data_IF_066104968224
#
_entry.id   IF_066104968224
#
_cell.length_a   1.000
_cell.length_b   1.000
_cell.length_c   1.000
_cell.angle_alpha   90.00
_cell.angle_beta   90.00
_cell.angle_gamma   90.00
#
_symmetry.space_group_name_H-M   'P 1'
#
loop_
_entity.id
_entity.type
_entity.pdbx_description
1 polymer ?
#
# COMPACT_ATOMS: atom_id res chain seq x y z
N UNK A 1 -28.02 6.98 30.23
CA UNK A 1 -28.46 7.37 29.12
C UNK A 1 -28.84 5.72 28.46
N UNK A 2 -29.93 5.14 28.62
CA UNK A 2 -29.71 3.96 27.83
C UNK A 2 -29.76 3.95 26.28
N UNK A 3 -29.18 3.18 25.93
CA UNK A 3 -29.24 3.36 24.01
C UNK A 3 -30.72 3.15 23.22
N UNK A 4 -31.82 3.05 24.12
CA UNK A 4 -33.41 2.79 23.65
C UNK A 4 -33.74 4.53 23.91
N UNK A 5 -33.04 5.09 24.73
CA UNK A 5 -33.28 6.83 25.05
C UNK A 5 -32.67 7.82 24.00
N UNK A 6 -31.84 6.99 22.89
CA UNK A 6 -30.96 8.03 22.14
C UNK A 6 -31.82 8.44 21.25
N UNK A 7 -32.04 9.82 20.67
CA UNK A 7 -32.96 10.37 19.59
C UNK A 7 -31.88 10.82 18.64
N UNK A 8 -32.64 11.67 17.32
CA UNK A 8 -32.05 12.61 16.39
C UNK A 8 -31.45 13.94 17.07
N UNK A 9 -31.86 14.24 18.29
CA UNK A 9 -31.63 15.95 18.76
C UNK A 9 -30.13 15.66 19.34
N UNK A 10 -29.81 14.18 20.21
CA UNK A 10 -28.28 13.88 20.46
C UNK A 10 -27.50 14.13 19.55
N UNK A 11 -27.83 12.95 18.27
CA UNK A 11 -27.01 12.88 17.13
C UNK A 11 -26.74 14.27 16.67
N UNK A 12 -28.14 14.97 16.52
CA UNK A 12 -27.78 15.87 15.71
C UNK A 12 -26.78 17.43 16.28
N UNK A 13 -26.60 17.42 17.70
CA UNK A 13 -25.89 18.12 18.93
C UNK A 13 -24.38 17.66 19.10
N UNK A 14 -24.12 16.21 18.78
CA UNK A 14 -22.92 15.70 18.65
C UNK A 14 -21.90 15.96 17.17
N UNK A 15 -23.12 15.27 16.09
CA UNK A 15 -22.60 16.47 14.80
C UNK A 15 -22.21 17.81 14.51
N UNK A 16 -22.79 18.21 15.37
CA UNK A 16 -22.59 19.89 15.03
C UNK A 16 -21.20 20.11 16.12
N UNK A 17 -20.87 19.66 17.48
CA UNK A 17 -19.63 19.43 18.12
C UNK A 17 -18.28 18.89 17.13
N UNK A 18 -18.38 18.17 16.27
CA UNK A 18 -17.82 17.44 15.52
C UNK A 18 -17.55 18.11 13.48
N UNK A 19 -18.70 19.21 13.38
CA UNK A 19 -18.36 20.02 12.69
C UNK A 19 -16.96 20.19 12.36
N UNK A 20 -16.03 20.55 12.53
CA UNK A 20 -14.53 21.04 12.51
C UNK A 20 -13.35 20.02 12.12
N UNK A 21 -13.81 18.71 12.31
CA UNK A 21 -13.68 17.55 11.98
C UNK A 21 -14.36 16.39 11.16
N UNK A 22 -14.72 16.67 9.96
CA UNK A 22 -15.84 16.25 9.17
C UNK A 22 -15.02 14.91 8.94
N UNK A 23 -14.02 14.03 9.25
CA UNK A 23 -13.33 12.86 8.95
C UNK A 23 -13.55 12.48 9.72
N UNK A 24 -13.50 12.95 11.68
CA UNK A 24 -14.15 12.43 12.44
C UNK A 24 -15.42 11.87 12.81
N UNK A 25 -16.15 12.75 11.95
CA UNK A 25 -17.44 13.50 12.40
C UNK A 25 -18.15 12.09 11.45
N UNK A 26 -17.55 11.74 10.10
CA UNK A 26 -17.74 11.33 9.34
C UNK A 26 -17.72 8.97 9.60
N UNK A 27 -16.62 9.46 10.15
CA UNK A 27 -16.08 8.20 11.07
C UNK A 27 -17.28 7.55 12.47
N UNK A 28 -17.24 8.71 12.95
CA UNK A 28 -18.06 8.67 14.49
C UNK A 28 -19.49 8.34 14.23
N UNK A 29 -19.90 8.94 12.97
CA UNK A 29 -21.51 8.45 12.71
C UNK A 29 -21.56 7.14 12.16
N UNK A 30 -20.64 6.30 11.29
CA UNK A 30 -20.52 5.17 10.70
C UNK A 30 -20.80 4.27 11.88
N UNK A 31 -19.45 4.13 12.82
CA UNK A 31 -19.70 3.60 13.49
C UNK A 31 -20.98 3.01 14.79
N UNK A 32 -21.48 4.38 15.09
CA UNK A 32 -22.06 4.91 15.96
C UNK A 32 -23.72 4.38 15.32
N UNK A 33 -23.74 4.40 14.11
CA UNK A 33 -24.37 3.55 13.31
C UNK A 33 -24.39 1.94 13.21
N UNK A 34 -23.27 1.42 13.13
CA UNK A 34 -22.87 0.16 13.27
C UNK A 34 -23.50 -0.24 14.74
N UNK A 35 -23.27 0.54 15.64
CA UNK A 35 -23.88 0.20 16.94
C UNK A 35 -25.36 -0.04 17.25
N UNK A 36 -25.86 1.62 16.75
CA UNK A 36 -27.55 1.44 16.76
C UNK A 36 -27.98 0.40 16.23
N UNK A 37 -27.68 -0.21 14.92
CA UNK A 37 -28.15 -1.32 14.03
C UNK A 37 -27.77 -2.81 14.70
N UNK A 38 -26.27 -3.05 15.50
CA UNK A 38 -26.74 -4.21 16.73
C UNK A 38 -27.35 -4.36 17.44
N UNK A 39 -27.89 -3.05 18.68
CA UNK A 39 -29.01 -2.65 19.30
C UNK A 39 -30.16 -3.46 19.25
N UNK A 40 -30.39 -3.30 17.64
CA UNK A 40 -31.98 -3.44 17.04
C UNK A 40 -31.89 -5.24 16.79
N UNK A 41 -30.69 -5.17 16.46
CA UNK A 41 -30.54 -7.00 16.36
C UNK A 41 -30.62 -7.57 17.50
N UNK A 42 -30.09 -7.11 18.69
CA UNK A 42 -30.05 -7.93 20.21
C UNK A 42 -31.10 -7.44 21.07
N UNK A 43 -32.22 -6.78 20.12
CA UNK A 43 -33.66 -6.83 20.80
C UNK A 43 -33.63 -5.37 21.77
N UNK A 44 -32.24 -4.49 22.17
CA UNK A 44 -32.15 -3.76 23.07
C UNK A 44 -32.86 -2.65 22.61
N UNK A 45 -33.84 -2.13 21.34
CA UNK A 45 -33.99 -1.07 20.84
C UNK A 45 -35.38 -2.06 19.76
N UNK A 46 -36.33 -0.99 20.11
CA UNK A 46 -37.29 -1.59 18.94
C UNK A 46 -36.94 -1.37 17.42
N UNK A 47 -37.45 -2.31 16.69
CA UNK A 47 -37.21 -2.04 15.24
C UNK A 47 -37.49 -1.18 14.22
N UNK A 48 -36.66 -0.63 13.57
CA UNK A 48 -36.89 0.70 12.85
C UNK A 48 -37.13 2.11 13.26
N UNK A 49 -37.08 1.87 14.51
CA UNK A 49 -36.70 3.51 15.61
C UNK A 49 -35.69 4.10 15.25
N UNK A 50 -34.80 3.59 14.43
CA UNK A 50 -33.65 5.18 13.41
C UNK A 50 -34.41 5.21 12.69
N UNK A 51 -34.35 7.13 13.74
CA UNK A 51 -35.02 7.79 13.31
C UNK A 51 -34.49 8.59 11.87
N UNK A 52 -35.61 8.15 11.16
CA UNK A 52 -35.76 8.27 9.58
C UNK A 52 -36.69 9.36 8.77
N UNK A 53 -37.54 10.03 9.18
CA UNK A 53 -38.53 10.66 8.44
C UNK A 53 -38.84 12.12 9.02
N UNK A 54 -38.69 12.85 8.15
CA UNK A 54 -38.84 14.71 8.09
C UNK A 54 -37.38 15.04 9.19
N UNK A 55 -36.39 15.46 8.18
CA UNK A 55 -35.54 16.66 8.19
C UNK A 55 -35.81 17.26 6.73
N UNK A 56 -35.81 18.57 6.68
CA UNK A 56 -35.77 19.97 5.53
C UNK A 56 -35.13 18.83 4.54
N UNK A 57 -35.28 18.60 3.32
CA UNK A 57 -34.48 18.09 2.35
C UNK A 57 -33.15 18.82 2.09
N UNK A 58 -32.35 20.01 2.61
CA UNK A 58 -31.52 20.40 2.25
C UNK A 58 -30.25 19.98 2.94
N UNK A 59 -30.49 19.35 4.46
CA UNK A 59 -29.25 18.54 4.87
C UNK A 59 -29.74 16.65 4.47
N UNK A 60 -30.46 16.90 3.74
CA UNK A 60 -31.34 14.82 4.05
C UNK A 60 -30.76 14.20 2.85
N UNK A 61 -29.63 14.39 1.54
CA UNK A 61 -28.98 13.59 0.63
C UNK A 61 -28.25 12.62 1.38
N UNK A 62 -27.44 12.77 2.28
CA UNK A 62 -26.57 11.65 2.68
C UNK A 62 -26.86 10.50 3.84
N UNK A 63 -28.65 10.48 3.97
CA UNK A 63 -28.70 9.96 5.38
C UNK A 63 -30.04 8.82 4.76
N UNK A 64 -29.86 8.79 3.25
CA UNK A 64 -30.89 7.34 2.81
C UNK A 64 -29.95 5.84 2.85
N UNK A 65 -29.86 5.52 3.87
CA UNK A 65 -29.60 4.18 3.83
C UNK A 65 -30.30 3.23 5.05
N UNK A 66 -31.42 2.60 4.66
CA UNK A 66 -32.24 1.27 4.95
C UNK A 66 -31.51 -0.10 4.59
N UNK A 67 -31.57 -0.46 5.54
CA UNK A 67 -30.32 -2.25 5.81
C UNK A 67 -29.15 -2.30 4.68
N UNK A 68 -27.94 -1.95 5.72
CA UNK A 68 -26.83 -1.87 4.74
C UNK A 68 -26.15 -3.35 4.90
N UNK A 69 -26.11 -3.46 6.15
CA UNK A 69 -25.52 -5.34 6.20
C UNK A 69 -25.39 -6.19 4.92
N UNK A 70 -26.07 -6.71 4.89
CA UNK A 70 -26.88 -7.69 3.45
C UNK A 70 -26.19 -7.30 2.59
N UNK A 71 -26.03 -5.82 2.51
CA UNK A 71 -25.08 -5.28 0.81
C UNK A 71 -23.88 -5.69 1.25
N UNK A 72 -23.43 -5.07 2.04
CA UNK A 72 -21.61 -5.56 2.71
C UNK A 72 -21.23 -6.70 2.56
N UNK A 73 -21.91 -7.51 2.72
CA UNK A 73 -21.87 -8.93 2.78
C UNK A 73 -21.86 -9.57 1.07
N UNK A 74 -22.86 -9.21 0.54
CA UNK A 74 -23.48 -9.88 -0.67
C UNK A 74 -22.45 -9.03 -1.78
N UNK A 75 -21.80 -8.08 -1.82
CA UNK A 75 -20.88 -7.16 -1.52
C UNK A 75 -19.26 -8.30 -1.92
N UNK A 76 -18.95 -7.99 -0.83
CA UNK A 76 -17.93 -9.19 -0.39
C UNK A 76 -17.64 -10.88 -1.29
N UNK A 77 -19.11 -10.79 -1.10
CA UNK A 77 -19.19 -12.27 -1.74
C UNK A 77 -19.32 -12.38 -3.01
N UNK A 78 -19.33 -11.57 -3.65
CA UNK A 78 -19.36 -10.91 -5.43
C UNK A 78 -18.09 -10.64 -5.38
N UNK A 79 -17.31 -10.12 -4.48
CA UNK A 79 -15.58 -10.04 -4.79
C UNK A 79 -15.11 -11.25 -4.67
N UNK A 80 -15.54 -12.62 -3.01
CA UNK A 80 -14.96 -13.70 -3.92
C UNK A 80 -14.98 -14.55 -4.90
N UNK A 81 -16.94 -14.38 -5.45
CA UNK A 81 -16.62 -15.18 -6.42
C UNK A 81 -16.24 -15.08 -7.88
N UNK A 82 -15.80 -13.19 -7.78
CA UNK A 82 -14.85 -12.69 -8.93
C UNK A 82 -13.45 -12.68 -8.93
N UNK A 83 -12.82 -12.57 -7.39
CA UNK A 83 -12.02 -13.41 -7.05
C UNK A 83 -11.38 -14.59 -7.74
N UNK A 84 -12.05 -15.59 -7.87
CA UNK A 84 -11.74 -17.28 -7.90
C UNK A 84 -11.72 -17.21 -9.29
N UNK A 85 -12.75 -16.10 -10.45
CA UNK A 85 -12.88 -16.71 -11.83
C UNK A 85 -12.03 -15.66 -12.67
N UNK A 86 -11.62 -14.65 -12.01
CA UNK A 86 -10.41 -13.75 -12.85
C UNK A 86 -9.50 -14.53 -13.14
N UNK A 87 -8.66 -14.47 -14.01
CA UNK A 87 -7.12 -14.83 -14.95
C UNK A 87 -6.72 -14.22 -13.53
N UNK A 88 -5.69 -14.54 -13.23
CA UNK A 88 -4.28 -14.62 -12.34
C UNK A 88 -2.89 -13.90 -12.88
N UNK A 89 -2.86 -12.75 -13.24
CA UNK A 89 -1.44 -12.56 -14.23
C UNK A 89 -0.30 -12.22 -13.24
N UNK A 90 -0.29 -12.64 -11.85
CA UNK A 90 1.41 -12.72 -11.30
C UNK A 90 1.89 -13.57 -10.96
N UNK A 91 2.96 -13.72 -10.80
CA UNK A 91 3.70 -14.89 -10.35
C UNK A 91 4.30 -14.64 -8.79
N UNK A 92 3.98 -16.18 -8.32
CA UNK A 92 4.68 -16.30 -7.09
C UNK A 92 6.09 -16.37 -6.98
N UNK A 93 6.90 -15.32 -6.25
CA UNK A 93 8.18 -15.99 -6.16
C UNK A 93 8.37 -16.72 -5.03
N UNK A 94 9.61 -17.53 -5.25
CA UNK A 94 9.57 -18.92 -4.46
C UNK A 94 10.76 -18.65 -2.94
N UNK A 95 10.13 -19.24 -2.15
CA UNK A 95 11.08 -19.14 -0.42
C UNK A 95 11.99 -20.54 -1.04
N UNK A 96 13.03 -20.42 0.21
CA UNK A 96 13.44 -20.91 0.00
C UNK A 96 14.59 -21.42 -0.73
N UNK A 97 15.23 -20.58 -1.91
CA UNK A 97 16.22 -20.84 -3.06
C UNK A 97 17.31 -20.71 -2.73
N UNK A 98 18.20 -20.26 -2.04
CA UNK A 98 19.24 -20.19 -1.57
C UNK A 98 20.03 -21.38 -1.80
N UNK A 99 21.15 -21.67 -2.22
CA UNK A 99 22.15 -22.99 -1.98
C UNK A 99 23.20 -22.68 -0.93
N UNK A 100 23.14 -22.43 0.30
CA UNK A 100 24.09 -21.66 1.00
C UNK A 100 24.94 -23.23 1.52
N UNK A 101 26.43 -23.58 1.46
CA UNK A 101 26.43 -24.74 2.00
C UNK A 101 26.66 -24.88 4.11
N UNK A 102 26.45 -26.30 3.94
CA UNK A 102 25.82 -26.72 4.93
C UNK A 102 26.62 -26.61 6.25
N UNK A 103 28.07 -26.25 5.66
CA UNK A 103 29.33 -26.13 6.88
C UNK A 103 29.47 -24.74 6.02
N UNK A 104 29.52 -23.36 6.54
CA UNK A 104 29.91 -21.84 6.63
C UNK A 104 30.99 -22.46 7.24
N UNK A 105 32.31 -20.98 6.88
CA UNK A 105 33.48 -20.95 7.99
C UNK A 105 32.82 -19.39 8.45
N UNK A 106 33.26 -19.32 9.91
CA UNK A 106 32.57 -18.50 10.97
C UNK A 106 32.40 -16.89 10.31
N UNK A 107 33.22 -16.95 9.12
CA UNK A 107 33.40 -15.71 8.75
C UNK A 107 32.05 -15.05 7.87
N UNK A 108 31.23 -16.30 7.35
CA UNK A 108 29.90 -16.39 6.49
C UNK A 108 28.85 -16.74 7.35
N UNK A 109 29.35 -16.59 8.77
CA UNK A 109 27.80 -16.87 9.53
C UNK A 109 26.72 -15.78 9.75
N UNK A 110 27.18 -14.28 10.10
CA UNK A 110 26.40 -12.93 9.86
C UNK A 110 25.61 -13.41 8.18
N UNK A 111 26.38 -13.55 7.19
CA UNK A 111 25.78 -13.43 6.03
C UNK A 111 24.89 -14.46 5.66
N UNK A 112 24.65 -15.45 6.24
CA UNK A 112 23.92 -16.67 6.28
C UNK A 112 22.86 -16.39 6.83
N UNK A 113 22.53 -16.16 8.25
CA UNK A 113 21.38 -15.20 8.58
C UNK A 113 20.71 -13.85 8.49
N UNK A 114 21.69 -13.29 8.22
CA UNK A 114 21.52 -11.89 6.95
C UNK A 114 19.96 -12.76 5.65
N UNK A 115 21.06 -13.69 5.27
CA UNK A 115 20.33 -13.57 3.55
C UNK A 115 19.10 -14.53 4.19
N UNK A 116 18.52 -15.44 4.95
CA UNK A 116 17.72 -16.20 5.43
C UNK A 116 16.45 -15.41 5.97
N UNK A 117 16.58 -14.42 6.49
CA UNK A 117 15.75 -13.13 7.04
C UNK A 117 15.29 -12.45 5.81
N UNK A 118 16.30 -11.94 5.02
CA UNK A 118 16.01 -10.74 3.75
C UNK A 118 15.41 -11.71 2.81
N UNK A 119 15.54 -12.54 2.05
CA UNK A 119 15.20 -13.55 1.04
C UNK A 119 13.43 -13.46 1.45
N UNK A 120 13.26 -14.09 2.47
CA UNK A 120 12.17 -14.51 3.07
C UNK A 120 11.00 -13.48 3.05
N UNK A 121 11.53 -12.29 3.67
CA UNK A 121 10.99 -10.68 4.03
C UNK A 121 10.68 -10.21 2.04
N UNK A 122 11.82 -10.41 1.75
CA UNK A 122 11.72 -9.67 0.16
C UNK A 122 10.72 -10.57 -0.76
N UNK A 123 10.92 -11.83 -0.52
CA UNK A 123 9.32 -12.67 -0.94
C UNK A 123 8.35 -12.63 -0.66
N UNK A 124 8.30 -12.53 0.71
CA UNK A 124 6.87 -12.18 1.03
C UNK A 124 5.98 -10.70 0.24
N UNK A 125 7.00 -9.60 0.64
CA UNK A 125 6.79 -8.04 -0.23
C UNK A 125 6.36 -8.06 -1.35
N UNK A 126 7.22 -9.00 -1.99
CA UNK A 126 6.79 -9.39 -3.62
C UNK A 126 5.73 -10.48 -3.89
N UNK A 127 5.36 -10.98 -3.19
CA UNK A 127 3.86 -11.96 -3.28
C UNK A 127 3.04 -11.18 -2.60
N UNK A 128 2.98 -10.33 -1.79
CA UNK A 128 2.38 -9.39 -1.40
C UNK A 128 1.24 -8.45 -2.52
N UNK A 129 2.74 -7.55 -2.95
CA UNK A 129 2.11 -6.49 -3.89
C UNK A 129 1.47 -7.32 -5.02
N UNK A 130 2.12 -8.69 -5.33
CA UNK A 130 1.25 -9.94 -6.26
C UNK A 130 -0.54 -10.10 -6.28
N UNK A 131 -0.84 -10.34 -4.49
CA UNK A 131 -1.87 -10.64 -4.48
C UNK A 131 -2.89 -9.27 -3.73
N UNK A 132 -2.21 -7.99 -3.62
CA UNK A 132 -3.29 -7.20 -3.81
C UNK A 132 -3.36 -6.63 -5.10
N UNK A 133 -2.05 -6.58 -5.93
CA UNK A 133 -2.84 -6.19 -7.40
C UNK A 133 -3.84 -6.86 -7.93
N UNK A 134 -4.07 -8.38 -7.87
CA UNK A 134 -4.72 -9.42 -8.46
C UNK A 134 -6.18 -8.93 -7.57
N UNK A 135 -6.39 -8.83 -6.03
CA UNK A 135 -7.38 -8.90 -5.51
C UNK A 135 -7.85 -7.18 -5.64
N UNK A 136 -7.48 -6.21 -5.92
CA UNK A 136 -7.49 -4.84 -6.72
C UNK A 136 -8.19 -5.46 -8.32
N UNK A 137 -7.79 -6.00 -9.10
CA UNK A 137 -8.10 -6.57 -9.87
C UNK A 137 -9.47 -7.32 -9.76
N UNK A 138 -9.94 -7.98 -9.24
CA UNK A 138 -10.82 -8.32 -8.70
C UNK A 138 -12.32 -7.20 -8.36
N UNK A 139 -11.86 -6.28 -7.35
CA UNK A 139 -13.01 -5.01 -7.24
C UNK A 139 -13.11 -4.74 -8.28
N UNK A 140 -12.07 -4.05 -9.41
CA UNK A 140 -12.26 -3.07 -10.64
C UNK A 140 -13.17 -4.02 -11.53
N UNK A 141 -13.27 -5.19 -11.63
CA UNK A 141 -14.67 -5.96 -11.99
C UNK A 141 -15.54 -5.87 -11.11
N UNK A 142 -15.72 -5.89 -10.12
CA UNK A 142 -16.93 -5.81 -9.18
C UNK A 142 -17.70 -4.80 -9.10
N UNK A 143 -16.44 -3.52 -9.32
CA UNK A 143 -16.97 -1.88 -9.51
C UNK A 143 -17.72 -1.58 -10.42
N UNK A 144 -17.58 -2.39 -11.86
CA UNK A 144 -17.41 -1.85 -13.32
C UNK A 144 -19.25 -1.60 -13.34
N UNK A 145 -20.08 -2.28 -12.93
CA UNK A 145 -21.62 -2.37 -13.40
C UNK A 145 -21.92 -1.32 -12.00
N UNK A 146 -21.59 -0.75 -11.37
CA UNK A 146 -22.39 0.04 -10.05
C UNK A 146 -22.73 1.61 -10.68
N UNK A 147 -23.01 2.09 -9.35
CA UNK A 147 -23.76 3.28 -9.81
C UNK A 147 -22.77 4.09 -8.18
N UNK A 148 -22.44 5.27 -8.66
CA UNK A 148 -21.23 6.35 -8.01
C UNK A 148 -22.02 5.87 -6.61
N UNK A 149 -22.58 5.91 -5.78
CA UNK A 149 -23.28 5.67 -4.68
C UNK A 149 -22.40 4.47 -4.69
N UNK A 150 -23.31 3.26 -4.49
CA UNK A 150 -22.55 2.05 -4.50
C UNK A 150 -20.69 1.45 -4.65
N UNK A 151 -20.44 2.30 -5.48
CA UNK A 151 -18.82 2.51 -5.93
C UNK A 151 -17.84 3.47 -4.78
N UNK A 152 -19.01 4.65 -4.35
CA UNK A 152 -18.25 5.07 -2.94
C UNK A 152 -18.24 4.11 -1.76
N UNK A 153 -19.64 3.54 -1.40
CA UNK A 153 -19.59 2.92 -0.19
C UNK A 153 -18.59 1.43 -0.04
N UNK A 154 -18.45 1.11 -1.26
CA UNK A 154 -17.60 -0.22 -1.34
C UNK A 154 -15.68 0.39 -1.17
N UNK A 155 -15.75 1.34 -2.40
CA UNK A 155 -14.66 2.30 -2.23
C UNK A 155 -13.74 2.31 -0.37
N UNK A 156 -14.85 2.64 0.22
CA UNK A 156 -14.37 3.34 1.83
C UNK A 156 -14.45 2.35 2.31
N UNK A 157 -14.65 0.93 2.23
CA UNK A 157 -15.02 0.00 3.11
C UNK A 157 -14.13 -1.34 2.97
N UNK A 158 -13.98 -1.48 1.88
CA UNK A 158 -12.83 -2.70 0.95
C UNK A 158 -12.02 -2.15 0.19
N UNK A 159 -11.59 -1.04 -0.67
CA UNK A 159 -10.73 -0.95 -1.41
C UNK A 159 -9.83 0.15 -0.97
N UNK A 160 -10.65 1.24 -0.26
CA UNK A 160 -9.50 2.08 -0.01
C UNK A 160 -7.96 1.68 0.98
N UNK A 161 -8.53 1.24 2.05
CA UNK A 161 -7.23 0.53 2.89
C UNK A 161 -6.24 -0.34 1.80
N UNK A 162 -6.97 -1.12 0.85
CA UNK A 162 -6.32 -1.91 0.61
C UNK A 162 -5.49 -1.26 -0.60
N UNK A 163 -5.82 -0.73 -1.56
CA UNK A 163 -5.12 -0.06 -2.54
C UNK A 163 -4.21 0.86 -1.86
N UNK A 164 -4.42 1.66 -0.88
CA UNK A 164 -3.42 2.52 0.10
C UNK A 164 -2.46 1.84 0.15
N UNK A 165 -2.39 0.73 0.46
CA UNK A 165 -1.40 -0.12 1.06
C UNK A 165 -0.61 -0.79 -0.29
N UNK A 166 -1.22 -0.93 -0.89
CA UNK A 166 -0.88 -1.67 -2.52
C UNK A 166 -0.09 -0.68 -3.38
N UNK A 167 -0.59 0.73 -3.36
CA UNK A 167 -0.17 1.89 -4.41
C UNK A 167 1.53 1.80 -3.48
N UNK A 168 1.92 1.76 -2.12
CA UNK A 168 2.74 2.42 -1.19
C UNK A 168 3.65 0.72 -1.57
N UNK A 169 3.67 -0.08 -1.32
CA UNK A 169 4.21 -1.33 -1.35
C UNK A 169 5.44 -1.40 -2.25
N UNK A 170 5.44 -0.63 -3.99
CA UNK A 170 6.59 -0.53 -4.57
C UNK A 170 7.78 -0.36 -3.96
N UNK A 171 7.39 1.46 -3.21
CA UNK A 171 8.23 1.69 -2.92
C UNK A 171 9.15 1.00 -1.51
N UNK A 172 8.66 0.38 -0.92
CA UNK A 172 9.01 -0.29 0.10
C UNK A 172 9.86 -1.86 -0.16
N UNK A 173 9.45 -2.14 -1.17
CA UNK A 173 10.08 -3.30 -1.47
C UNK A 173 11.74 -2.80 -2.70
N UNK A 174 11.63 -1.74 -2.76
CA UNK A 174 12.80 -1.00 -3.50
C UNK A 174 13.81 -0.70 -2.40
N UNK A 175 13.03 -0.12 -1.32
CA UNK A 175 13.67 0.10 -0.07
C UNK A 175 14.42 -1.15 0.41
N UNK A 176 13.45 -2.67 0.67
CA UNK A 176 14.34 -3.34 1.14
C UNK A 176 15.34 -4.72 0.09
N UNK A 177 14.77 -4.43 -0.81
CA UNK A 177 16.07 -4.74 -1.73
C UNK A 177 17.30 -3.68 -1.43
N UNK A 178 17.01 -2.80 -1.56
CA UNK A 178 18.84 -1.78 -1.09
C UNK A 178 19.17 -2.45 -0.12
N UNK A 179 18.29 -2.54 0.88
CA UNK A 179 19.29 -2.65 2.59
C UNK A 179 19.53 -3.44 2.30
N UNK A 180 19.11 -4.86 1.91
CA UNK A 180 19.45 -6.28 1.58
C UNK A 180 20.69 -6.28 0.85
N UNK A 181 20.60 -5.50 -0.39
CA UNK A 181 21.69 -5.86 -0.99
C UNK A 181 22.91 -5.27 -0.33
N UNK A 182 22.84 -4.01 -0.11
CA UNK A 182 24.23 -3.38 0.67
C UNK A 182 24.58 -4.53 1.70
N UNK A 183 23.72 -4.94 2.67
CA UNK A 183 24.55 -6.12 4.03
C UNK A 183 24.74 -6.92 3.10
N UNK A 184 24.14 -7.80 2.07
CA UNK A 184 24.98 -8.68 1.52
C UNK A 184 26.19 -8.67 1.02
N UNK A 185 26.07 -7.39 0.01
CA UNK A 185 27.51 -7.45 -0.07
C UNK A 185 28.61 -6.60 0.87
N UNK A 186 28.28 -5.69 1.45
CA UNK A 186 29.41 -5.42 3.05
C UNK A 186 30.10 -6.94 3.45
N UNK A 187 29.04 -8.01 3.87
CA UNK A 187 29.28 -9.00 4.34
C UNK A 187 29.94 -9.91 3.47
N UNK A 188 29.32 -10.17 2.12
CA UNK A 188 30.68 -10.87 1.29
C UNK A 188 31.61 -10.48 0.74
N UNK A 189 32.14 -9.13 1.12
CA UNK A 189 33.44 -8.15 1.17
C UNK A 189 33.87 -8.21 1.90
N UNK A 190 33.72 -8.80 2.92
CA UNK A 190 34.63 -8.78 4.27
C UNK A 190 34.80 -9.89 4.68
N UNK A 191 34.09 -11.06 3.95
CA UNK A 191 34.38 -12.47 3.92
C UNK A 191 35.84 -12.91 2.86
N UNK A 192 35.26 -11.76 1.90
CA UNK A 192 36.75 -12.20 1.17
C UNK A 192 37.67 -11.63 0.82
N UNK A 193 37.87 -10.34 1.73
CA UNK A 193 39.08 -9.54 2.20
C UNK A 193 39.39 -9.60 3.63
N UNK A 194 39.07 -10.76 4.13
CA UNK A 194 39.62 -11.02 5.38
C UNK A 194 40.14 -9.79 6.25
N UNK A 195 41.45 -9.67 6.73
CA UNK A 195 42.19 -8.90 7.69
C UNK A 195 41.97 -7.61 6.77
N UNK A 196 41.76 -7.52 5.31
CA UNK A 196 42.06 -6.30 4.67
C UNK A 196 41.06 -5.78 4.83
N UNK A 197 40.18 -6.17 4.93
CA UNK A 197 38.58 -5.46 5.31
C UNK A 197 38.56 -4.03 6.23
N UNK A 198 38.33 -2.73 5.84
CA UNK A 198 37.64 -2.21 6.23
C UNK A 198 36.57 -2.09 7.03
N UNK A 199 35.73 -2.35 8.33
CA UNK A 199 34.11 -1.78 8.23
C UNK A 199 34.12 -0.25 8.37
N UNK A 200 33.28 0.10 7.60
CA UNK A 200 32.85 1.43 7.49
C UNK A 200 31.22 1.51 7.04
N UNK A 201 30.12 0.54 7.21
CA UNK A 201 29.24 -0.07 6.83
C UNK A 201 28.18 1.02 7.70
N UNK A 202 27.30 1.98 7.04
CA UNK A 202 26.41 3.42 7.59
C UNK A 202 25.45 2.33 8.92
N UNK A 203 24.94 2.94 9.97
CA UNK A 203 23.85 2.39 10.81
C UNK A 203 23.03 2.22 9.85
N UNK A 204 21.84 1.26 9.97
CA UNK A 204 20.81 0.58 9.69
C UNK A 204 19.66 1.61 9.10
N UNK A 205 19.27 2.62 9.82
CA UNK A 205 18.56 4.33 9.79
C UNK A 205 18.96 5.47 8.36
N UNK A 206 20.29 4.53 7.63
CA UNK A 206 21.57 5.37 6.63
C UNK A 206 21.08 4.59 5.44
N UNK A 207 20.91 3.34 5.33
CA UNK A 207 21.34 2.29 4.40
C UNK A 207 20.49 3.15 3.25
N UNK A 208 20.93 3.76 2.34
CA UNK A 208 20.61 4.41 1.12
C UNK A 208 20.74 3.46 -0.25
N UNK A 209 20.13 3.81 -1.51
CA UNK A 209 21.20 3.40 -2.62
C UNK A 209 22.53 3.65 -3.18
N UNK A 210 23.37 4.45 -2.27
CA UNK A 210 24.48 4.64 -2.51
C UNK A 210 25.23 3.91 -1.19
N UNK A 211 24.96 3.57 -0.31
CA UNK A 211 25.21 2.13 0.40
C UNK A 211 25.54 0.57 -0.50
N UNK A 212 24.47 0.44 -1.33
CA UNK A 212 24.26 -0.35 -1.94
C UNK A 212 25.03 -0.33 -3.12
N UNK A 213 25.27 1.07 -3.57
CA UNK A 213 26.36 1.03 -4.64
C UNK A 213 27.76 1.28 -4.44
N UNK A 214 28.23 1.53 -3.08
CA UNK A 214 29.50 1.21 -2.70
C UNK A 214 29.83 -0.24 -2.51
N UNK A 215 28.99 -1.06 -1.74
CA UNK A 215 29.41 -2.15 -1.51
C UNK A 215 29.42 -3.12 -2.56
N UNK A 216 28.16 -2.81 -3.56
CA UNK A 216 27.67 -3.91 -4.63
C UNK A 216 28.85 -3.39 -5.97
N UNK A 217 29.25 -2.45 -6.38
CA UNK A 217 30.14 -1.95 -7.27
C UNK A 217 31.24 -3.25 -7.93
N UNK A 218 31.82 -4.01 -6.59
CA UNK A 218 32.89 -4.92 -7.15
C UNK A 218 32.19 -6.59 -7.58
N UNK A 219 30.64 -6.33 -7.70
CA UNK A 219 30.44 -7.84 -7.50
C UNK A 219 29.22 -7.95 -9.12
N UNK A 220 29.57 -8.59 -10.35
CA UNK A 220 29.42 -8.74 -11.59
C UNK A 220 27.89 -8.39 -12.15
N UNK A 221 26.81 -9.06 -11.11
CA UNK A 221 25.44 -9.27 -11.37
C UNK A 221 24.98 -7.74 -10.58
N UNK A 222 25.44 -7.03 -9.27
CA UNK A 222 25.25 -5.97 -8.61
C UNK A 222 24.48 -5.15 -10.17
N UNK A 223 25.58 -3.99 -11.06
CA UNK A 223 25.24 -3.97 -11.90
C UNK A 223 23.69 -3.98 -12.63
N UNK A 224 23.53 -5.32 -13.30
CA UNK A 224 21.94 -5.48 -13.05
C UNK A 224 20.18 -5.54 -12.42
N UNK A 225 21.07 -5.73 -11.37
CA UNK A 225 20.01 -5.89 -10.09
C UNK A 225 20.13 -4.11 -9.86
N UNK A 226 20.83 -3.55 -9.51
CA UNK A 226 20.56 -2.13 -9.39
C UNK A 226 19.72 -1.63 -10.92
N UNK A 227 20.04 -1.45 -11.82
CA UNK A 227 18.94 -1.34 -13.07
C UNK A 227 17.60 -2.24 -13.12
N UNK A 228 17.46 -2.97 -12.57
CA UNK A 228 15.84 -3.71 -11.90
C UNK A 228 15.54 -2.81 -10.54
N UNK A 229 16.13 -2.41 -10.03
CA UNK A 229 15.76 -1.59 -8.59
C UNK A 229 14.95 -0.71 -9.01
N UNK A 230 15.40 0.17 -10.02
CA UNK A 230 15.96 1.41 -10.25
C UNK A 230 14.33 1.89 -11.15
N UNK A 231 13.81 0.79 -11.49
CA UNK A 231 12.54 0.64 -12.40
C UNK A 231 11.36 0.51 -11.50
N UNK A 232 11.74 -0.19 -10.36
CA UNK A 232 10.51 -0.52 -9.14
C UNK A 232 10.10 1.19 -8.68
N UNK A 233 8.92 1.90 -8.57
CA UNK A 233 8.33 2.74 -8.22
C UNK A 233 9.07 4.46 -9.10
N UNK A 234 9.48 3.83 -10.17
CA UNK A 234 10.37 4.86 -11.02
C UNK A 234 9.10 6.13 -11.50
N UNK A 235 9.66 6.74 -12.26
CA UNK A 235 9.47 8.11 -12.33
C UNK A 235 7.78 7.91 -12.98
N UNK A 236 7.87 7.25 -13.93
CA UNK A 236 6.24 6.78 -14.90
C UNK A 236 5.28 6.18 -13.80
N UNK A 237 5.34 5.34 -12.92
CA UNK A 237 4.98 4.86 -11.81
C UNK A 237 4.55 6.34 -10.83
N UNK A 238 5.26 6.90 -10.43
CA UNK A 238 4.95 8.18 -9.28
C UNK A 238 4.52 9.37 -10.07
N UNK A 239 4.14 9.66 -11.94
CA UNK A 239 3.08 10.01 -12.14
C UNK A 239 1.84 9.32 -12.64
N UNK A 240 1.76 8.39 -12.68
CA UNK A 240 0.78 7.66 -13.09
C UNK A 240 -0.32 7.69 -11.78
N UNK A 241 0.52 7.54 -10.98
CA UNK A 241 -0.36 7.76 -8.97
C UNK A 241 0.02 8.88 -8.86
N UNK A 242 0.01 10.05 -9.43
CA UNK A 242 0.79 11.33 -9.30
C UNK A 242 0.83 11.40 -7.86
N UNK A 243 2.27 10.93 -7.72
CA UNK A 243 3.02 11.78 -6.63
C UNK A 243 2.10 11.25 -5.05
N UNK A 244 0.84 9.61 -5.47
CA UNK A 244 0.52 9.57 -4.19
C UNK A 244 1.12 9.02 -2.73
N UNK A 245 2.09 8.45 -2.89
CA UNK A 245 3.10 7.83 -1.34
C UNK A 245 3.22 9.51 -1.28
N UNK A 246 3.91 10.19 -1.32
CA UNK A 246 4.31 11.44 -1.15
C UNK A 246 3.73 12.25 -0.34
N UNK A 247 2.47 12.59 -1.50
CA UNK A 247 1.42 13.57 -1.46
C UNK A 247 0.33 12.70 0.12
N UNK A 248 0.45 11.38 0.11
CA UNK A 248 -0.25 10.48 1.22
C UNK A 248 0.72 10.89 2.25
N UNK A 249 1.82 11.23 2.50
CA UNK A 249 2.88 11.15 4.01
C UNK A 249 2.92 13.04 4.32
N UNK A 250 3.03 13.78 2.92
CA UNK A 250 3.15 15.06 3.62
C UNK A 250 2.47 16.33 2.86
N UNK A 251 1.10 15.71 2.48
CA UNK A 251 0.06 16.59 2.05
C UNK A 251 -1.35 15.63 1.78
N UNK A 252 -2.59 15.57 0.93
CA UNK A 252 -3.60 15.42 0.65
C UNK A 252 -3.35 14.50 -0.57
N UNK A 253 -3.49 13.28 -0.64
CA UNK A 253 -3.51 12.14 -1.45
C UNK A 253 -4.47 12.26 -2.20
N UNK A 254 -4.74 12.08 -3.88
CA UNK A 254 -5.32 11.52 -4.64
C UNK A 254 -6.57 10.47 -4.33
N UNK A 255 -7.96 10.83 -4.32
CA UNK A 255 -8.78 9.87 -4.02
C UNK A 255 -8.79 8.97 -4.99
N UNK A 256 -9.19 7.08 -4.42
CA UNK A 256 -9.47 6.19 -4.87
C UNK A 256 -10.53 5.43 -5.85
N UNK A 257 -11.13 5.58 -6.75
CA UNK A 257 -12.06 5.71 -7.62
C UNK A 257 -12.91 6.21 -7.33
N UNK A 258 -13.46 7.48 -6.68
CA UNK A 258 -14.25 7.96 -6.78
C UNK A 258 -13.75 9.74 -6.17
N UNK A 259 -14.27 11.12 -6.26
CA UNK A 259 -14.18 12.26 -5.64
C UNK A 259 -12.94 13.03 -5.98
N UNK A 260 -12.60 14.24 -5.55
CA UNK A 260 -11.64 15.40 -6.06
C UNK A 260 -10.71 15.52 -4.45
N UNK A 261 -9.40 15.65 -4.86
CA UNK A 261 -8.80 16.53 -3.66
C UNK A 261 -7.87 17.60 -4.16
N UNK A 262 -7.25 18.49 -3.04
CA UNK A 262 -5.99 19.08 -4.16
C UNK A 262 -6.85 20.23 -4.93
N UNK A 263 -7.98 20.87 -4.13
CA UNK A 263 -8.80 21.90 -4.80
C UNK A 263 -8.34 23.39 -4.99
N UNK A 264 -7.17 23.96 -4.15
CA UNK A 264 -6.10 24.86 -4.09
C UNK A 264 -4.56 23.87 -4.31
N UNK A 265 -4.12 24.69 -5.40
CA UNK A 265 -3.11 24.35 -5.14
C UNK A 265 -2.02 26.00 -5.29
N UNK A 266 -0.67 25.93 -4.53
CA UNK A 266 0.04 27.06 -4.11
C UNK A 266 1.46 26.82 -4.64
N UNK A 267 2.10 27.17 -5.84
CA UNK A 267 3.00 27.13 -6.76
C UNK A 267 3.80 28.68 -6.32
N UNK A 268 5.50 28.58 -6.17
CA UNK A 268 5.96 29.99 -5.73
C UNK A 268 6.94 29.95 -7.09
N UNK A 269 7.13 30.85 -7.69
CA UNK A 269 8.15 30.90 -8.62
C UNK A 269 9.39 31.08 -7.81
N UNK A 270 10.56 30.00 -8.06
CA UNK A 270 11.92 30.50 -7.19
C UNK A 270 12.79 31.46 -7.90
N UNK A 271 12.55 31.81 -9.24
CA UNK A 271 13.24 32.67 -9.91
C UNK A 271 12.87 34.15 -9.30
N UNK A 272 11.50 34.22 -8.95
CA UNK A 272 10.79 35.81 -9.01
C UNK A 272 10.38 35.47 -7.67
N UNK A 273 10.20 34.48 -7.35
CA UNK A 273 9.23 34.69 -5.58
C UNK A 273 8.02 34.76 -5.56
N UNK A 274 7.32 34.81 -6.67
CA UNK A 274 5.83 35.62 -7.06
C UNK A 274 5.16 33.92 -7.13
N UNK A 275 3.83 34.40 -6.29
CA UNK A 275 2.81 33.22 -5.61
C UNK A 275 1.98 33.01 -6.59
N UNK A 276 1.58 32.39 -6.87
CA UNK A 276 0.45 31.93 -7.77
C UNK A 276 -0.73 30.52 -6.92
N UNK A 277 -1.61 30.81 -7.25
CA UNK A 277 -2.71 30.11 -6.66
C UNK A 277 -3.73 28.96 -7.98
N UNK A 278 -3.35 27.99 -8.17
CA UNK A 278 -4.29 26.98 -8.89
C UNK A 278 -5.19 26.88 -8.35
N UNK A 279 -6.70 26.74 -8.99
CA UNK A 279 -7.94 26.12 -8.31
C UNK A 279 -8.47 24.94 -9.99
N UNK A 280 -8.63 24.05 -8.80
CA UNK A 280 -8.51 22.70 -9.85
C UNK A 280 -8.66 21.68 -9.02
N UNK A 281 -9.25 20.57 -8.61
CA UNK A 281 -9.30 19.64 -7.96
C UNK A 281 -8.15 18.01 -8.66
N UNK A 282 -7.19 17.60 -8.11
CA UNK A 282 -6.80 16.23 -8.42
C UNK A 282 -7.82 15.39 -8.41
N UNK A 283 -8.28 14.71 -9.62
CA UNK A 283 -9.49 13.89 -9.72
C UNK A 283 -9.09 12.62 -8.75
N UNK A 284 -9.83 11.54 -8.68
CA UNK A 284 -9.29 10.31 -8.08
C UNK A 284 -8.83 9.33 -9.22
N UNK A 285 -7.68 8.59 -8.49
CA UNK A 285 -7.14 7.06 -9.08
C UNK A 285 -8.53 6.30 -9.43
N UNK A 286 -8.54 5.94 -10.56
CA UNK A 286 -9.30 4.97 -11.38
C UNK A 286 -8.78 3.76 -10.72
N UNK A 287 -9.93 2.65 -10.36
CA UNK A 287 -9.20 1.17 -10.38
C UNK A 287 -8.63 0.34 -11.45
N UNK A 288 -8.88 0.85 -12.54
CA UNK A 288 -8.55 0.46 -14.06
C UNK A 288 -7.39 0.78 -14.16
N UNK A 289 -6.45 1.85 -13.78
CA UNK A 289 -5.32 2.52 -13.79
C UNK A 289 -4.65 2.11 -12.62
N UNK A 290 -4.95 1.56 -11.28
CA UNK A 290 -4.28 0.98 -9.94
C UNK A 290 -3.88 0.03 -10.47
N UNK A 291 -4.70 -1.19 -11.02
CA UNK A 291 -4.78 -2.33 -11.48
C UNK A 291 -3.70 -2.40 -12.69
N UNK A 292 -3.54 -1.24 -13.41
CA UNK A 292 -2.41 -1.81 -14.54
C UNK A 292 -1.20 -1.21 -14.02
N UNK A 293 -1.09 -0.31 -13.29
CA UNK A 293 0.55 0.28 -12.73
C UNK A 293 0.52 -1.02 -11.54
N UNK A 294 0.17 -1.47 -10.99
CA UNK A 294 0.48 -2.34 -9.88
C UNK A 294 0.71 -3.81 -10.90
N UNK A 295 0.79 -4.22 -11.87
CA UNK A 295 0.82 -5.11 -12.21
C UNK A 295 1.70 -4.59 -13.13
N UNK A 296 2.29 -3.71 -13.57
CA UNK A 296 3.69 -3.35 -14.13
C UNK A 296 4.66 -3.59 -12.98
N UNK A 297 4.01 -2.99 -11.91
CA UNK A 297 5.19 -2.83 -10.78
C UNK A 297 5.67 -4.38 -10.80
N UNK A 298 4.91 -5.09 -10.26
CA UNK A 298 4.67 -6.79 -9.63
C UNK A 298 5.93 -7.41 -11.08
N UNK A 299 5.63 -7.17 -12.52
CA UNK A 299 6.95 -7.29 -13.41
C UNK A 299 8.19 -6.98 -13.34
N UNK A 300 8.36 -5.56 -12.77
CA UNK A 300 9.31 -4.79 -11.92
C UNK A 300 10.13 -5.80 -11.04
N UNK A 301 9.26 -5.81 -10.00
CA UNK A 301 9.35 -6.74 -8.71
C UNK A 301 10.10 -8.09 -8.80
N UNK A 302 9.78 -9.17 -10.01
CA UNK A 302 10.40 -10.18 -10.13
C UNK A 302 11.42 -9.93 -10.80
N UNK A 303 12.02 -9.35 -11.52
CA UNK A 303 12.82 -9.37 -12.50
C UNK A 303 13.70 -8.42 -11.63
N UNK A 304 13.68 -7.91 -10.32
CA UNK A 304 14.47 -7.43 -9.50
C UNK A 304 15.05 -8.27 -8.56
N UNK A 305 14.10 -9.60 -8.12
CA UNK A 305 14.17 -10.97 -7.56
C UNK A 305 15.11 -11.34 -8.00
N UNK A 306 14.72 -12.16 -9.60
CA UNK A 306 15.05 -12.78 -10.14
C UNK A 306 17.01 -11.63 -10.46
N UNK A 307 17.17 -11.16 -10.58
CA UNK A 307 18.39 -10.18 -10.30
C UNK A 307 19.32 -10.71 -8.93
N UNK A 308 18.70 -10.37 -7.70
CA UNK A 308 19.35 -10.44 -6.60
C UNK A 308 19.39 -11.96 -6.50
N UNK A 309 18.62 -13.17 -6.34
CA UNK A 309 19.29 -14.28 -6.79
C UNK A 309 20.47 -14.02 -7.45
N UNK A 310 20.63 -13.79 -8.72
CA UNK A 310 22.13 -14.43 -9.85
C UNK A 310 23.45 -13.49 -9.14
N UNK A 311 22.77 -12.20 -8.30
CA UNK A 311 23.87 -11.70 -7.22
C UNK A 311 24.54 -12.52 -5.45
N UNK A 312 22.78 -13.05 -5.36
CA UNK A 312 23.73 -13.86 -4.57
C UNK A 312 24.47 -15.63 -4.72
N UNK A 313 23.69 -16.37 -5.84
CA UNK A 313 25.02 -16.85 -6.83
C UNK A 313 25.63 -16.64 -6.96
N UNK A 314 26.50 -15.40 -6.85
CA UNK A 314 27.88 -15.19 -7.16
C UNK A 314 28.38 -14.48 -6.10
N UNK A 315 27.96 -14.48 -4.64
CA UNK A 315 28.70 -15.02 -3.71
C UNK A 315 28.52 -15.79 -2.84
N UNK A 316 28.19 -16.88 -3.40
CA UNK A 316 28.13 -18.61 -3.16
C UNK A 316 29.31 -19.42 -3.81
N UNK A 317 29.44 -18.28 -4.66
CA UNK A 317 31.03 -19.36 -5.64
C UNK A 317 31.94 -19.14 -5.40
N UNK A 318 32.68 -17.62 -4.29
CA UNK A 318 33.58 -17.19 -3.48
C UNK A 318 34.27 -17.90 -2.93
N UNK A 319 35.52 -18.65 -3.51
CA UNK A 319 36.38 -19.35 -2.83
C UNK A 319 36.86 -19.01 -1.59
N UNK A 320 36.54 -19.75 -0.67
CA UNK A 320 37.44 -19.17 0.82
C UNK A 320 38.62 -19.51 0.52
N UNK A 321 39.72 -18.22 0.77
CA UNK A 321 41.18 -17.95 0.55
C UNK A 321 41.74 -19.47 1.74
#
# INVERSE_FOLDING_TARGET
>A
MKVQDLKRPYMAAMMKKLARTPMEANHTLAVLRKMFNMAEIWGLRPDSTTPREHIPRAIFNICKIRIEEPMTIERYRQYKRTLKTIPFKGNFVKYGWGELPNSLYISWMPYSQMFDEFSRELANAVNALTRHAHELAAWRDVLAPMNQQQQLDAAVEFIDPLATVAINLPYVIRSRFIFATAHLCHQANQARQGSSWKDEFPLDGEVWFNAADKYGKGWRRYSALKTRMEKIGAKDYHQGTRDFRNTYNHRFSPRIVLGMSQVVTRSVDKSTGAVSYGFGGTPALTLPLVVDLLEAQCQHCYRAFDAFQQLVREHEVVDSP
#
